data_IF_849789280859
#
_entry.id   IF_849789280859
#
_cell.length_a   1.000
_cell.length_b   1.000
_cell.length_c   1.000
_cell.angle_alpha   90.00
_cell.angle_beta   90.00
_cell.angle_gamma   90.00
#
_symmetry.space_group_name_H-M   'P 1'
#
loop_
_entity.id
_entity.type
_entity.pdbx_description
1 polymer ?
#
# COMPACT_ATOMS: atom_id res chain seq x y z
N UNK A 1 -2.06 -8.02 -23.74
CA UNK A 1 -2.88 -7.67 -22.18
C UNK A 1 -3.46 -6.63 -22.45
N UNK A 2 -4.89 -6.33 -22.21
CA UNK A 2 -6.23 -5.66 -21.82
C UNK A 2 -5.85 -4.66 -20.83
N UNK A 3 -5.73 -2.59 -21.22
CA UNK A 3 -5.86 -2.00 -19.69
C UNK A 3 -6.80 -2.48 -19.00
N UNK A 4 -6.81 -2.52 -17.87
CA UNK A 4 -7.89 -2.44 -16.46
C UNK A 4 -9.05 -1.27 -16.81
N UNK A 5 -8.58 -0.38 -17.00
CA UNK A 5 -9.82 1.14 -17.16
C UNK A 5 -10.29 0.95 -18.31
N UNK A 6 -9.01 1.27 -19.73
CA UNK A 6 -9.78 1.99 -21.11
C UNK A 6 -9.76 0.47 -22.01
N UNK A 7 -9.20 -0.84 -21.74
CA UNK A 7 -9.10 -2.28 -22.54
C UNK A 7 -8.21 -1.63 -23.59
N UNK A 8 -7.68 -0.60 -23.58
CA UNK A 8 -6.36 -0.65 -25.01
C UNK A 8 -5.79 -1.74 -24.86
N UNK A 9 -4.91 -2.13 -25.86
CA UNK A 9 -3.58 -3.24 -25.64
C UNK A 9 -2.66 -2.61 -25.14
N UNK A 10 -1.69 -2.97 -24.38
CA UNK A 10 -0.64 -2.52 -23.69
C UNK A 10 0.61 -3.15 -24.69
N UNK A 11 1.61 -2.52 -24.47
CA UNK A 11 2.78 -2.92 -25.22
C UNK A 11 4.21 -2.12 -24.58
N UNK A 12 3.91 -1.01 -23.84
CA UNK A 12 5.16 -0.34 -23.18
C UNK A 12 5.58 -0.88 -21.71
N UNK A 13 6.38 -1.58 -21.75
CA UNK A 13 7.25 -2.11 -20.07
C UNK A 13 7.41 -0.97 -19.13
N UNK A 14 7.28 -1.32 -18.59
CA UNK A 14 7.96 0.28 -16.80
C UNK A 14 8.50 -0.51 -15.92
N UNK A 15 8.19 -1.67 -15.76
CA UNK A 15 9.42 -2.66 -14.67
C UNK A 15 8.96 -3.51 -14.83
N UNK A 16 10.45 -4.87 -15.10
CA UNK A 16 10.44 -6.42 -15.10
C UNK A 16 10.91 -6.51 -13.54
N UNK A 17 10.37 -7.51 -12.70
CA UNK A 17 11.03 -7.91 -11.52
C UNK A 17 11.36 -9.51 -11.80
N UNK A 18 11.04 -9.98 -12.88
CA UNK A 18 10.88 -11.23 -12.88
C UNK A 18 9.97 -11.89 -12.67
N UNK A 19 10.72 -13.30 -11.73
CA UNK A 19 9.28 -13.75 -10.62
C UNK A 19 9.45 -13.93 -9.29
N UNK A 20 8.59 -13.87 -8.69
CA UNK A 20 8.35 -13.74 -6.86
C UNK A 20 7.11 -14.55 -6.74
N UNK A 21 6.65 -14.79 -5.46
CA UNK A 21 6.00 -15.51 -5.03
C UNK A 21 4.76 -14.79 -4.36
N UNK A 22 3.64 -14.62 -4.00
CA UNK A 22 2.82 -13.01 -2.93
C UNK A 22 3.52 -12.93 -1.89
N UNK A 23 3.63 -11.55 -1.86
CA UNK A 23 4.33 -10.51 -0.93
C UNK A 23 4.18 -11.03 0.68
N UNK A 24 2.55 -11.18 0.70
CA UNK A 24 2.30 -11.63 1.91
C UNK A 24 2.05 -13.04 2.51
N UNK A 25 2.49 -14.14 1.72
CA UNK A 25 2.06 -15.83 1.39
C UNK A 25 3.33 -16.20 2.40
N UNK A 26 3.61 -15.97 3.62
CA UNK A 26 4.46 -16.78 5.01
C UNK A 26 4.19 -17.63 4.74
N UNK A 27 5.56 -18.56 5.60
CA UNK A 27 5.20 -19.44 5.07
C UNK A 27 5.53 -20.65 6.87
N UNK A 28 4.84 -21.44 7.13
CA UNK A 28 5.42 -22.07 8.23
C UNK A 28 6.53 -22.96 8.29
N UNK A 29 6.64 -23.62 9.30
CA UNK A 29 8.11 -24.48 9.32
C UNK A 29 7.76 -25.82 8.32
N UNK A 30 6.64 -26.22 8.36
CA UNK A 30 6.52 -27.32 7.98
C UNK A 30 5.74 -27.22 5.98
N UNK A 31 5.42 -25.82 5.76
CA UNK A 31 5.09 -25.00 4.53
C UNK A 31 6.62 -25.49 3.54
N UNK A 32 7.89 -25.06 4.20
CA UNK A 32 9.22 -24.74 3.57
C UNK A 32 9.38 -26.29 2.90
N UNK A 33 9.21 -27.20 3.29
CA UNK A 33 9.64 -28.86 2.84
C UNK A 33 8.45 -28.80 1.39
N UNK A 34 7.23 -27.82 1.57
CA UNK A 34 6.65 -28.43 -0.09
C UNK A 34 7.01 -27.00 -0.86
N UNK A 35 6.11 -26.90 -2.40
CA UNK A 35 6.69 -26.41 -3.44
C UNK A 35 6.27 -25.10 -2.87
N UNK A 36 6.29 -23.59 -3.37
CA UNK A 36 5.76 -22.41 -3.29
C UNK A 36 5.46 -21.67 -4.89
N UNK A 37 4.33 -21.25 -5.31
CA UNK A 37 3.74 -20.72 -6.12
C UNK A 37 4.54 -19.04 -6.43
N UNK A 38 5.06 -19.33 -7.82
CA UNK A 38 5.86 -17.67 -7.87
C UNK A 38 5.06 -17.64 -9.24
N UNK A 39 4.73 -16.19 -9.79
CA UNK A 39 3.80 -15.46 -10.46
C UNK A 39 5.03 -14.52 -11.02
N UNK A 40 5.05 -14.02 -12.44
CA UNK A 40 5.56 -13.41 -13.29
C UNK A 40 5.25 -11.89 -12.30
N UNK A 41 6.08 -11.11 -11.98
CA UNK A 41 6.25 -9.64 -11.44
C UNK A 41 6.53 -8.65 -12.71
N UNK A 42 5.27 -8.29 -13.66
CA UNK A 42 5.83 -7.23 -14.44
C UNK A 42 4.66 -5.95 -14.55
N UNK A 43 5.20 -5.23 -15.31
CA UNK A 43 4.40 -3.84 -15.07
C UNK A 43 4.31 -3.48 -16.62
N UNK A 44 2.98 -2.82 -16.89
CA UNK A 44 2.86 -2.55 -18.24
C UNK A 44 2.13 -0.97 -18.03
N UNK A 45 2.51 -0.29 -18.77
CA UNK A 45 1.85 1.54 -19.18
C UNK A 45 0.67 1.23 -20.25
N UNK A 46 -0.40 1.49 -19.80
CA UNK A 46 -1.14 1.80 -21.01
C UNK A 46 -1.15 3.58 -21.79
N UNK A 47 -0.30 3.45 -23.01
CA UNK A 47 -0.19 4.93 -23.91
C UNK A 47 -1.48 5.46 -23.81
N UNK A 48 -2.94 4.95 -24.10
CA UNK A 48 -4.30 5.34 -23.73
C UNK A 48 -4.66 6.15 -22.62
N UNK A 49 -4.57 5.60 -21.60
CA UNK A 49 -4.63 6.54 -20.29
C UNK A 49 -3.81 6.55 -19.20
N UNK A 50 -2.79 6.13 -19.32
CA UNK A 50 -1.27 6.41 -18.75
C UNK A 50 -1.46 5.64 -17.10
N UNK A 51 -2.24 4.29 -17.08
CA UNK A 51 -2.38 3.48 -16.16
C UNK A 51 -1.29 2.05 -16.16
N UNK A 52 -0.56 2.77 -15.10
CA UNK A 52 0.50 1.45 -15.17
C UNK A 52 -0.24 0.48 -14.01
N UNK A 53 -0.20 -1.11 -14.75
CA UNK A 53 -0.85 -1.89 -14.07
C UNK A 53 0.34 -3.46 -14.35
N UNK A 54 0.03 -3.97 -13.51
CA UNK A 54 0.72 -5.59 -13.50
C UNK A 54 0.03 -6.11 -14.61
N UNK A 55 0.77 -7.24 -15.22
CA UNK A 55 -0.05 -8.94 -15.85
C UNK A 55 -0.66 -9.34 -14.73
N UNK A 56 -1.83 -10.10 -15.78
CA UNK A 56 -2.61 -10.79 -15.02
C UNK A 56 -2.22 -11.88 -15.15
N UNK A 57 -1.61 -12.63 -14.21
CA UNK A 57 -1.34 -13.70 -13.87
C UNK A 57 -1.14 -14.86 -12.92
N UNK A 58 -2.24 -14.18 -11.69
CA UNK A 58 -2.86 -14.92 -10.69
C UNK A 58 -4.25 -14.42 -10.47
N UNK A 59 -5.32 -14.93 -10.39
CA UNK A 59 -7.03 -15.09 -9.78
C UNK A 59 -6.63 -14.27 -8.42
N UNK A 60 -7.82 -13.29 -8.02
CA UNK A 60 -8.14 -12.58 -6.83
C UNK A 60 -7.58 -14.19 -5.58
N UNK A 61 -8.12 -14.63 -5.93
CA UNK A 61 -8.43 -15.66 -4.40
C UNK A 61 -6.88 -16.80 -4.67
N UNK A 62 -6.22 -16.96 -5.18
CA UNK A 62 -4.75 -17.20 -5.28
C UNK A 62 -3.68 -15.80 -4.49
N UNK A 63 -4.13 -14.94 -4.23
CA UNK A 63 -3.40 -13.60 -3.55
C UNK A 63 -4.03 -13.35 -2.08
N UNK A 64 -5.52 -13.58 -2.47
CA UNK A 64 -6.02 -13.17 -0.83
C UNK A 64 -6.26 -14.24 -0.09
N UNK A 65 -6.00 -15.19 0.55
CA UNK A 65 -6.37 -16.35 0.99
C UNK A 65 -7.34 -15.79 2.33
N UNK A 66 -7.69 -17.28 3.05
CA UNK A 66 -8.62 -16.69 4.19
C UNK A 66 -7.81 -16.40 5.50
N UNK A 67 -6.12 -16.62 5.39
CA UNK A 67 -5.21 -16.54 5.97
C UNK A 67 -4.28 -14.97 6.04
N UNK A 68 -5.40 -14.13 4.87
CA UNK A 68 -4.68 -12.88 4.76
C UNK A 68 -4.31 -12.12 6.26
N UNK A 69 -3.24 -11.77 6.67
CA UNK A 69 -2.66 -11.33 7.65
C UNK A 69 -2.76 -9.84 7.93
N UNK A 70 -3.03 -8.95 7.30
CA UNK A 70 -2.68 -7.65 7.33
C UNK A 70 -3.63 -6.74 8.09
N UNK A 71 -3.34 -6.32 9.23
CA UNK A 71 -3.83 -5.61 10.52
C UNK A 71 -3.57 -4.44 10.26
N UNK A 72 -4.39 -3.34 9.89
CA UNK A 72 -4.06 -1.87 10.12
C UNK A 72 -3.50 -1.33 11.26
N UNK A 73 -4.04 -1.00 12.26
CA UNK A 73 -4.15 -1.29 13.81
C UNK A 73 -2.73 -1.08 14.25
N UNK A 74 -1.60 -1.78 13.84
CA UNK A 74 -0.19 -2.29 14.24
C UNK A 74 0.65 -1.31 14.09
N UNK A 75 0.31 -0.30 13.42
CA UNK A 75 0.83 1.51 13.23
C UNK A 75 0.43 2.31 14.04
N UNK A 76 1.18 2.93 15.14
CA UNK A 76 0.63 4.22 15.86
C UNK A 76 0.19 5.17 14.66
N UNK A 77 1.12 5.42 13.90
CA UNK A 77 1.73 6.38 12.93
C UNK A 77 0.32 6.24 11.61
N UNK A 78 -0.05 5.62 11.64
CA UNK A 78 -1.28 5.36 10.85
C UNK A 78 -2.63 5.52 11.62
N UNK A 79 -2.96 5.05 13.01
CA UNK A 79 -3.88 5.26 13.81
C UNK A 79 -3.60 6.69 13.95
N UNK A 80 -3.01 7.19 13.77
CA UNK A 80 -2.77 8.92 14.13
C UNK A 80 -3.36 9.70 12.92
N UNK A 81 -3.21 9.19 11.57
CA UNK A 81 -3.21 9.53 10.63
C UNK A 81 -4.95 9.48 10.24
N UNK A 82 -5.39 8.22 10.58
CA UNK A 82 -6.50 8.05 10.41
C UNK A 82 -7.74 9.01 11.54
N UNK A 83 -7.23 8.96 12.23
CA UNK A 83 -7.86 9.65 13.48
C UNK A 83 -7.83 11.53 12.92
N UNK A 84 -6.77 11.88 12.40
CA UNK A 84 -6.69 13.38 11.47
C UNK A 84 -7.56 13.43 10.35
N UNK A 85 -7.60 12.40 9.31
CA UNK A 85 -8.91 12.24 8.69
C UNK A 85 -9.96 12.34 8.89
N UNK A 86 -10.47 11.50 10.01
CA UNK A 86 -12.04 11.17 10.37
C UNK A 86 -12.25 12.91 10.78
N UNK A 87 -11.61 13.51 12.09
CA UNK A 87 -11.62 14.82 12.39
C UNK A 87 -11.56 15.84 11.06
N UNK A 88 -10.70 16.12 10.14
CA UNK A 88 -10.87 16.86 9.04
C UNK A 88 -12.13 17.02 8.49
N UNK A 89 -12.83 15.24 7.65
CA UNK A 89 -13.38 15.02 7.08
C UNK A 89 -15.27 15.58 7.80
N UNK A 90 -14.88 15.01 9.05
CA UNK A 90 -16.25 15.72 9.53
C UNK A 90 -16.64 16.99 9.69
N UNK A 91 -15.22 17.88 10.11
CA UNK A 91 -15.55 19.57 10.21
C UNK A 91 -15.14 20.34 8.71
N UNK A 92 -14.78 19.27 7.79
CA UNK A 92 -14.96 20.12 6.10
C UNK A 92 -16.53 19.78 5.60
N UNK A 93 -16.94 18.64 5.89
CA UNK A 93 -18.46 18.30 5.51
C UNK A 93 -19.38 18.24 6.37
N UNK A 94 -18.91 18.93 7.56
CA UNK A 94 -20.57 18.87 8.77
C UNK A 94 -20.80 17.37 8.76
N UNK A 95 -19.90 16.83 8.68
CA UNK A 95 -20.68 14.80 9.23
C UNK A 95 -20.59 15.20 10.92
N UNK A 96 -22.18 14.62 10.85
CA UNK A 96 -22.86 14.88 12.36
C UNK A 96 -23.53 13.46 12.85
N UNK A 97 -24.72 13.66 13.82
CA UNK A 97 -25.49 12.20 13.77
C UNK A 97 -26.68 11.58 12.53
N UNK A 98 -26.48 12.78 11.77
CA UNK A 98 -27.65 12.93 10.87
C UNK A 98 -27.32 12.20 9.30
N UNK A 99 -26.03 12.13 9.25
CA UNK A 99 -24.84 11.67 8.06
C UNK A 99 -24.43 10.61 8.65
N UNK A 100 -24.11 9.51 7.29
CA UNK A 100 -23.56 8.56 7.28
C UNK A 100 -21.92 8.12 6.46
N UNK A 101 -21.33 7.19 7.42
CA UNK A 101 -20.29 7.20 6.44
C UNK A 101 -19.84 5.83 6.50
N UNK A 102 -19.33 5.48 4.83
CA UNK A 102 -18.71 4.30 4.46
C UNK A 102 -17.52 4.26 4.40
N UNK A 103 -16.32 2.83 5.01
CA UNK A 103 -15.48 2.99 4.33
C UNK A 103 -15.59 1.59 3.68
N UNK A 104 -14.56 1.70 2.19
CA UNK A 104 -14.67 -0.13 1.57
C UNK A 104 -13.35 0.11 1.96
N UNK A 105 -13.01 -1.18 2.41
CA UNK A 105 -12.27 -2.22 2.43
C UNK A 105 -11.49 -1.73 3.71
N UNK A 106 -12.55 -1.72 5.09
CA UNK A 106 -12.21 -1.04 6.42
C UNK A 106 -11.48 -2.02 7.16
N UNK A 107 -10.94 -2.94 6.98
CA UNK A 107 -9.67 -3.84 7.69
C UNK A 107 -10.12 -4.02 8.76
N UNK A 108 -9.84 -4.05 9.87
CA UNK A 108 -10.26 -4.01 11.18
C UNK A 108 -10.80 -3.31 11.88
N UNK A 109 -11.30 -1.95 11.26
CA UNK A 109 -11.94 -0.97 11.36
C UNK A 109 -11.01 -0.10 12.02
N UNK A 110 -9.86 -0.24 12.08
CA UNK A 110 -8.77 1.03 12.26
C UNK A 110 -9.41 2.47 12.08
N UNK A 111 -10.18 3.02 11.11
CA UNK A 111 -10.78 4.45 10.78
C UNK A 111 -11.66 4.58 11.81
N UNK A 112 -12.54 3.59 11.18
CA UNK A 112 -14.29 3.58 11.52
C UNK A 112 -14.42 3.57 13.10
N UNK A 113 -14.24 3.23 13.98
CA UNK A 113 -13.79 3.21 15.08
C UNK A 113 -13.76 4.63 15.66
N UNK A 114 -12.84 5.78 15.01
CA UNK A 114 -13.01 7.60 15.43
C UNK A 114 -13.96 7.65 14.50
N UNK A 115 -14.59 7.33 13.75
CA UNK A 115 -15.80 7.84 13.12
C UNK A 115 -17.02 7.73 13.71
N UNK A 116 -17.06 6.13 14.50
CA UNK A 116 -17.67 6.02 15.76
C UNK A 116 -17.68 6.67 17.08
N UNK A 117 -16.52 6.69 17.61
CA UNK A 117 -16.35 8.11 18.56
C UNK A 117 -16.49 9.33 18.47
N UNK A 118 -16.97 9.42 17.03
CA UNK A 118 -17.36 10.81 17.10
C UNK A 118 -19.16 11.12 16.99
N UNK A 119 -19.41 10.06 17.06
CA UNK A 119 -20.64 9.74 16.81
C UNK A 119 -21.42 10.04 15.81
N UNK A 120 -20.52 9.79 14.90
CA UNK A 120 -21.26 9.69 13.52
C UNK A 120 -21.77 8.02 13.04
N UNK A 121 -22.69 7.54 12.99
CA UNK A 121 -23.07 6.63 12.34
C UNK A 121 -22.65 6.11 11.14
N UNK A 122 -21.93 4.81 10.78
CA UNK A 122 -20.89 4.08 10.04
C UNK A 122 -20.75 2.89 9.99
N UNK A 123 -20.83 2.49 8.79
CA UNK A 123 -20.25 0.97 8.82
C UNK A 123 -19.17 0.74 7.61
N UNK A 124 -18.61 -0.16 7.17
CA UNK A 124 -17.62 -0.75 6.42
C UNK A 124 -17.85 -1.94 5.77
N UNK A 125 -17.66 -2.24 4.52
CA UNK A 125 -17.20 -3.27 3.75
C UNK A 125 -16.25 -4.18 3.99
N UNK A 126 -16.00 -4.65 3.77
CA UNK A 126 -14.77 -5.58 4.26
C UNK A 126 -14.95 -7.34 3.94
N UNK A 127 -13.81 -7.65 2.64
CA UNK A 127 -14.34 -9.17 2.07
C UNK A 127 -13.59 -10.37 3.07
N UNK A 128 -12.37 -9.97 4.03
CA UNK A 128 -11.56 -10.76 4.51
C UNK A 128 -12.48 -11.22 6.06
N UNK A 129 -12.50 -12.43 6.17
CA UNK A 129 -13.43 -12.84 7.32
C UNK A 129 -12.57 -12.26 8.83
N UNK A 130 -11.06 -12.98 9.00
CA UNK A 130 -10.10 -12.35 10.19
C UNK A 130 -10.47 -10.72 10.95
N UNK A 131 -10.71 -9.98 9.99
CA UNK A 131 -10.84 -8.37 9.39
C UNK A 131 -11.53 -7.93 10.02
N UNK A 132 -12.53 -8.22 9.02
CA UNK A 132 -13.95 -8.12 9.33
C UNK A 132 -14.63 -8.51 10.75
N UNK A 133 -14.33 -9.59 11.39
CA UNK A 133 -14.64 -10.19 12.79
C UNK A 133 -13.99 -9.16 13.38
N UNK A 134 -12.37 -8.76 13.41
CA UNK A 134 -11.71 -7.89 14.47
C UNK A 134 -12.49 -6.16 14.48
N UNK A 135 -13.43 -6.09 13.34
CA UNK A 135 -14.24 -4.75 13.33
C UNK A 135 -14.98 -5.16 13.98
N UNK A 136 -16.23 -5.81 13.86
CA UNK A 136 -17.15 -6.24 14.38
C UNK A 136 -17.12 -6.27 16.10
N UNK A 137 -15.63 -6.87 17.06
CA UNK A 137 -15.27 -6.70 17.78
C UNK A 137 -15.15 -5.55 18.78
N UNK A 138 -14.93 -4.25 18.05
CA UNK A 138 -14.89 -3.20 18.15
C UNK A 138 -16.39 -2.34 18.18
N UNK A 139 -17.47 -2.98 17.71
CA UNK A 139 -18.65 -2.81 17.25
C UNK A 139 -18.89 -2.28 16.11
N UNK A 140 -18.36 -2.06 15.57
CA UNK A 140 -18.13 -1.86 14.06
C UNK A 140 -19.21 -2.71 13.22
N UNK A 141 -20.51 -2.34 12.37
CA UNK A 141 -20.98 -2.83 11.09
C UNK A 141 -20.35 -2.81 10.02
N UNK A 142 -20.30 -4.48 9.75
CA UNK A 142 -18.94 -5.03 8.41
C UNK A 142 -20.31 -5.76 7.81
N UNK A 143 -20.38 -5.22 6.18
CA UNK A 143 -21.05 -6.27 5.29
C UNK A 143 -19.44 -7.03 4.74
N UNK A 144 -19.70 -8.20 4.84
CA UNK A 144 -18.34 -8.64 4.85
C UNK A 144 -18.34 -9.73 3.23
N UNK A 145 -18.42 -8.90 2.27
CA UNK A 145 -17.96 -8.66 0.38
C UNK A 145 -17.01 -8.40 0.05
N UNK A 146 -17.18 -8.70 -1.54
CA UNK A 146 -16.14 -7.38 -2.40
C UNK A 146 -17.34 -6.45 -2.56
N UNK A 147 -17.07 -5.22 -2.85
CA UNK A 147 -17.30 -4.03 -3.51
C UNK A 147 -17.59 -3.96 -5.31
N UNK A 148 -18.64 -3.50 -5.40
CA UNK A 148 -18.54 -3.15 -6.47
C UNK A 148 -19.85 -2.57 -7.07
N UNK A 149 -20.50 -2.66 -8.28
CA UNK A 149 -22.13 -1.84 -8.46
C UNK A 149 -22.94 -2.64 -7.76
N UNK A 150 -23.42 -3.83 -8.06
CA UNK A 150 -24.18 -4.37 -7.83
C UNK A 150 -24.10 -4.37 -5.90
N UNK A 151 -23.37 -4.34 -4.71
CA UNK A 151 -23.22 -3.95 -3.85
C UNK A 151 -23.49 -2.50 -3.88
N UNK A 152 -23.20 -1.76 -4.19
CA UNK A 152 -23.33 -0.13 -4.21
C UNK A 152 -25.22 0.57 -4.24
N UNK A 153 -25.57 -0.58 -5.52
CA UNK A 153 -26.77 -0.50 -5.53
C UNK A 153 -27.75 -1.05 -4.59
N UNK A 154 -27.58 -2.03 -4.10
CA UNK A 154 -28.37 -3.00 -2.95
C UNK A 154 -28.29 -1.94 -1.48
N UNK A 155 -27.01 -1.53 -0.83
CA UNK A 155 -26.92 -0.55 0.03
C UNK A 155 -27.25 0.78 -0.02
N UNK A 156 -27.31 1.24 -1.32
CA UNK A 156 -28.19 2.62 -1.75
C UNK A 156 -29.69 2.25 -1.48
N UNK A 157 -29.83 1.42 -2.38
CA UNK A 157 -31.16 0.69 -2.00
C UNK A 157 -32.27 0.27 -0.40
N UNK A 158 -31.19 0.24 0.36
CA UNK A 158 -31.38 -0.16 1.87
C UNK A 158 -31.28 0.65 2.49
N UNK A 159 -31.21 1.90 2.13
CA UNK A 159 -31.15 3.25 2.94
C UNK A 159 -30.14 3.33 3.88
N UNK A 160 -28.77 2.72 3.01
CA UNK A 160 -27.33 3.30 3.56
C UNK A 160 -26.58 3.79 2.30
N UNK A 161 -27.45 4.51 1.90
CA UNK A 161 -26.06 5.64 0.80
C UNK A 161 -25.96 6.42 1.79
N UNK A 162 -24.29 6.77 1.29
CA UNK A 162 -23.54 7.47 2.50
C UNK A 162 -23.39 8.87 1.96
N UNK A 163 -22.83 9.55 2.88
CA UNK A 163 -22.47 11.34 3.06
C UNK A 163 -21.22 11.02 2.21
N UNK A 164 -20.30 10.14 3.20
CA UNK A 164 -18.54 10.19 2.80
C UNK A 164 -18.69 8.38 2.57
N UNK A 165 -17.84 8.36 1.64
CA UNK A 165 -17.50 7.14 1.27
C UNK A 165 -15.69 6.95 1.51
N UNK A 166 -15.04 6.42 2.30
CA UNK A 166 -13.65 6.04 2.03
C UNK A 166 -13.10 5.18 1.54
N UNK A 167 -12.07 5.35 0.96
CA UNK A 167 -11.35 3.93 0.59
C UNK A 167 -9.52 4.46 0.42
N UNK A 168 -8.99 3.77 1.42
CA UNK A 168 -7.84 4.48 2.02
C UNK A 168 -7.09 2.80 1.55
N UNK A 169 -5.70 2.82 0.62
CA UNK A 169 -5.25 1.93 -0.03
C UNK A 169 -5.79 0.83 -0.38
N UNK A 170 -6.85 0.60 -1.35
CA UNK A 170 -7.18 -0.36 -1.73
C UNK A 170 -7.63 -0.19 -3.46
N UNK A 171 -7.84 1.38 -3.78
CA UNK A 171 -8.15 1.43 -5.43
C UNK A 171 -7.29 0.69 -5.95
N UNK A 172 -5.40 0.32 -5.78
CA UNK A 172 -4.79 -0.24 -6.44
C UNK A 172 -4.65 -1.69 -6.58
N UNK A 173 -5.14 -2.29 -5.14
CA UNK A 173 -6.10 -3.65 -5.42
C UNK A 173 -6.81 -4.20 -5.62
N UNK A 174 -7.31 -3.47 -6.88
CA UNK A 174 -8.89 -4.00 -7.61
C UNK A 174 -8.25 -4.13 -8.65
N UNK A 175 -9.10 -5.64 -9.77
CA UNK A 175 -8.62 -5.84 -10.83
C UNK A 175 -9.15 -5.46 -11.70
N UNK A 176 -10.80 -5.28 -11.06
CA UNK A 176 -11.85 -4.50 -12.10
C UNK A 176 -12.30 -3.36 -11.36
N UNK A 177 -11.36 -2.30 -11.63
CA UNK A 177 -11.61 -0.86 -11.28
C UNK A 177 -12.70 -0.02 -11.73
N UNK A 178 -13.01 -0.19 -12.90
CA UNK A 178 -14.06 0.44 -13.41
C UNK A 178 -15.58 0.08 -12.52
N UNK A 179 -15.55 -1.57 -12.37
CA UNK A 179 -16.91 -1.42 -11.06
C UNK A 179 -16.54 -0.76 -9.86
N UNK A 180 -15.67 -0.91 -9.85
CA UNK A 180 -15.86 -0.37 -8.18
C UNK A 180 -15.49 0.72 -8.02
N UNK A 181 -14.82 2.12 -9.01
CA UNK A 181 -15.26 3.32 -8.75
C UNK A 181 -16.78 3.40 -9.27
N UNK A 182 -17.08 2.73 -10.23
CA UNK A 182 -18.74 3.14 -10.48
C UNK A 182 -19.62 2.37 -9.33
N UNK A 183 -18.95 1.77 -8.49
CA UNK A 183 -19.57 1.27 -6.93
C UNK A 183 -19.74 2.18 -6.11
N UNK A 184 -18.84 3.43 -6.01
CA UNK A 184 -18.96 4.78 -5.24
C UNK A 184 -20.29 5.84 -5.94
N UNK A 185 -19.97 5.73 -7.06
CA UNK A 185 -21.27 6.14 -7.80
C UNK A 185 -22.35 6.21 -7.37
N UNK A 186 -22.79 4.77 -7.52
CA UNK A 186 -23.94 3.78 -6.90
C UNK A 186 -24.06 4.10 -5.63
N UNK A 187 -23.34 3.92 -4.47
CA UNK A 187 -23.35 4.12 -2.85
C UNK A 187 -23.63 5.62 -2.70
N UNK A 188 -23.14 6.61 -3.25
CA UNK A 188 -23.15 7.89 -2.55
C UNK A 188 -24.35 8.45 -2.27
N UNK A 189 -24.48 9.21 -1.82
CA UNK A 189 -26.18 10.26 -1.91
C UNK A 189 -25.87 11.45 -2.77
N UNK A 190 -27.08 11.45 -3.32
CA UNK A 190 -26.60 13.07 -4.42
C UNK A 190 -25.50 13.92 -4.00
N UNK A 191 -25.23 14.15 -2.98
CA UNK A 191 -23.91 15.20 -2.21
C UNK A 191 -22.99 14.64 -1.60
N UNK A 192 -23.15 13.51 -2.23
CA UNK A 192 -21.63 12.38 -0.88
C UNK A 192 -20.84 12.97 -1.18
N UNK A 193 -19.46 13.01 -0.66
CA UNK A 193 -18.08 12.98 -1.12
C UNK A 193 -17.41 11.38 -0.74
N UNK A 194 -16.55 10.86 -2.09
CA UNK A 194 -16.05 9.93 -2.22
C UNK A 194 -14.54 10.52 -1.71
N UNK A 195 -13.62 9.54 -1.12
CA UNK A 195 -12.12 10.18 -0.70
C UNK A 195 -11.60 8.30 -1.27
N UNK A 196 -10.47 8.76 -1.38
CA UNK A 196 -9.36 7.88 -2.05
C UNK A 196 -8.05 8.54 -1.64
N UNK A 197 -7.11 7.41 -1.12
CA UNK A 197 -5.87 7.71 -0.88
C UNK A 197 -5.34 6.49 -1.35
N UNK A 198 -4.09 6.59 -2.14
CA UNK A 198 -2.84 5.72 -2.82
C UNK A 198 -1.56 6.22 -2.82
N UNK A 199 -0.87 5.51 -3.23
CA UNK A 199 0.69 5.99 -3.08
C UNK A 199 0.61 6.58 -4.39
N UNK A 200 1.25 7.41 -4.58
CA UNK A 200 1.21 8.62 -6.33
C UNK A 200 2.27 7.92 -6.68
N UNK A 201 2.17 7.37 -8.04
CA UNK A 201 3.18 7.16 -9.26
C UNK A 201 4.72 7.63 -9.25
N UNK A 202 3.97 9.11 -9.61
CA UNK A 202 5.00 9.91 -9.17
C UNK A 202 6.14 9.95 -8.22
N UNK A 203 5.79 9.74 -7.16
CA UNK A 203 6.78 10.13 -5.68
C UNK A 203 7.76 8.37 -5.92
N UNK A 204 6.96 7.57 -6.32
CA UNK A 204 7.16 6.10 -7.00
C UNK A 204 8.57 6.05 -7.77
N UNK A 205 7.84 6.82 -9.11
CA UNK A 205 9.14 7.13 -10.09
C UNK A 205 10.42 8.05 -9.72
N UNK A 206 10.15 9.48 -9.03
CA UNK A 206 11.14 10.30 -8.51
C UNK A 206 12.16 9.39 -7.39
N UNK A 207 11.51 8.54 -6.40
CA UNK A 207 12.42 7.90 -5.52
C UNK A 207 12.63 6.77 -5.23
N UNK A 208 12.48 5.93 -6.19
CA UNK A 208 13.08 4.61 -6.85
C UNK A 208 11.84 3.90 -6.15
N UNK A 209 11.06 3.93 -5.56
CA UNK A 209 9.96 2.82 -4.54
C UNK A 209 10.00 1.74 -5.10
N UNK A 210 10.77 0.98 -6.18
CA UNK A 210 10.10 -0.21 -6.87
C UNK A 210 9.97 -1.17 -6.24
N UNK A 211 10.12 -1.52 -4.71
CA UNK A 211 9.55 -2.32 -3.95
C UNK A 211 7.97 -2.25 -3.65
N UNK A 212 7.32 -0.94 -4.01
CA UNK A 212 6.16 -0.98 -3.75
C UNK A 212 5.50 -1.76 -5.02
N UNK A 213 6.00 -2.50 -5.82
CA UNK A 213 5.40 -3.57 -7.14
C UNK A 213 5.27 -4.78 -6.17
N UNK A 214 4.08 -5.26 -6.26
CA UNK A 214 3.77 -6.85 -5.91
C UNK A 214 2.55 -6.85 -5.92
N UNK A 215 2.11 -8.19 -6.35
CA UNK A 215 1.00 -9.00 -6.84
C UNK A 215 -0.15 -8.27 -6.14
N UNK A 216 -0.78 -7.81 -5.23
CA UNK A 216 -1.72 -7.20 -4.77
C UNK A 216 -1.92 -6.01 -5.10
N UNK A 217 -0.92 -5.40 -5.79
CA UNK A 217 -0.74 -4.07 -6.23
C UNK A 217 -1.52 -4.41 -8.00
N UNK A 218 -2.74 -4.59 -8.17
CA UNK A 218 -3.27 -4.40 -9.54
C UNK A 218 -2.50 -3.32 -10.53
N UNK A 219 -2.76 -2.22 -9.68
CA UNK A 219 -2.51 -0.80 -10.24
C UNK A 219 -1.80 0.50 -10.02
N UNK A 220 -0.74 0.94 -10.63
CA UNK A 220 -0.11 2.45 -10.16
C UNK A 220 -0.31 3.45 -10.15
N UNK A 221 -0.78 4.42 -9.27
CA UNK A 221 -1.86 5.78 -9.43
C UNK A 221 -1.58 7.09 -9.42
N UNK A 222 -1.39 7.67 -10.97
CA UNK A 222 -1.56 8.94 -11.09
C UNK A 222 -2.71 9.88 -11.30
N UNK A 223 -3.04 11.38 -10.66
CA UNK A 223 -4.52 11.78 -10.94
C UNK A 223 -4.30 11.74 -11.94
N UNK A 224 -3.45 11.56 -13.34
CA UNK A 224 -4.00 11.76 -14.50
C UNK A 224 -4.82 10.64 -15.13
N UNK A 225 -4.02 9.46 -14.37
CA UNK A 225 -5.17 8.04 -15.06
C UNK A 225 -6.07 8.35 -13.84
N UNK A 226 -6.28 8.48 -12.90
CA UNK A 226 -7.38 8.49 -11.71
C UNK A 226 -8.75 9.27 -11.92
N UNK A 227 -8.21 10.44 -13.25
CA UNK A 227 -9.21 11.69 -12.93
C UNK A 227 -10.22 10.93 -14.49
N UNK A 228 -9.59 10.16 -15.05
CA UNK A 228 -9.75 9.78 -15.96
C UNK A 228 -10.77 8.60 -16.17
N UNK A 229 -10.53 7.44 -15.07
CA UNK A 229 -11.23 6.13 -14.22
C UNK A 229 -12.58 6.96 -13.63
N UNK A 230 -12.58 8.12 -12.87
CA UNK A 230 -13.40 8.63 -11.71
C UNK A 230 -14.68 9.12 -13.30
N UNK A 231 -13.79 9.72 -14.11
CA UNK A 231 -14.59 10.46 -15.12
C UNK A 231 -16.03 9.61 -16.01
N UNK A 232 -15.05 8.26 -16.21
CA UNK A 232 -15.59 7.25 -17.59
C UNK A 232 -16.78 6.89 -16.14
N UNK A 233 -16.69 6.55 -15.35
CA UNK A 233 -17.33 5.49 -14.05
C UNK A 233 -18.23 6.89 -13.36
N UNK A 234 -18.68 7.79 -13.46
CA UNK A 234 -19.16 8.31 -12.52
C UNK A 234 -19.33 9.32 -11.85
N UNK A 235 -17.69 9.55 -11.38
CA UNK A 235 -17.17 10.73 -10.65
C UNK A 235 -16.69 11.45 -10.83
N UNK A 236 -16.27 12.84 -10.17
CA UNK A 236 -15.72 14.29 -10.97
C UNK A 236 -14.79 14.28 -9.95
N UNK A 237 -12.98 14.69 -9.73
CA UNK A 237 -12.10 14.76 -8.88
C UNK A 237 -12.89 16.33 -8.70
N UNK A 238 -12.76 16.89 -7.48
CA UNK A 238 -12.73 18.49 -7.09
C UNK A 238 -11.83 18.89 -6.21
N UNK A 239 -11.20 17.82 -5.61
CA UNK A 239 -10.12 18.23 -4.58
C UNK A 239 -8.42 17.49 -4.63
N UNK A 240 -7.33 17.82 -4.06
CA UNK A 240 -6.38 17.04 -3.84
C UNK A 240 -5.37 16.81 -2.95
N UNK A 241 -5.58 16.27 -1.62
CA UNK A 241 -4.24 16.32 -0.94
C UNK A 241 -2.87 15.62 -1.35
N UNK A 242 -1.68 16.40 -0.96
CA UNK A 242 -0.51 15.25 -0.98
C UNK A 242 0.03 14.95 0.39
N UNK A 243 0.16 13.80 0.67
CA UNK A 243 0.62 12.53 2.17
C UNK A 243 1.53 12.09 2.21
N UNK A 244 2.36 12.14 2.90
CA UNK A 244 3.57 11.70 2.97
C UNK A 244 3.69 10.08 3.28
N UNK A 245 2.47 9.37 3.71
CA UNK A 245 1.69 8.13 4.05
C UNK A 245 2.29 7.21 2.59
N UNK A 246 3.45 6.21 3.22
CA UNK A 246 3.82 5.05 2.02
C UNK A 246 4.24 5.31 1.41
N UNK A 247 5.21 6.37 1.47
CA UNK A 247 6.39 7.27 0.64
C UNK A 247 5.92 8.14 -0.23
N UNK A 248 4.77 8.71 0.23
CA UNK A 248 4.17 9.74 -1.09
C UNK A 248 3.19 9.47 -1.61
N UNK A 249 1.87 9.88 -0.78
CA UNK A 249 -0.07 9.50 -1.40
C UNK A 249 -0.22 10.58 -1.98
N UNK A 250 -1.36 10.21 -2.91
CA UNK A 250 -2.52 11.38 -2.87
C UNK A 250 -3.96 10.73 -2.28
N UNK A 251 -4.26 11.83 -1.76
CA UNK A 251 -6.31 11.78 -1.37
C UNK A 251 -6.69 12.62 -2.29
N UNK A 252 -7.41 11.59 -2.86
CA UNK A 252 -8.16 12.49 -3.96
C UNK A 252 -9.47 12.55 -3.65
N UNK A 253 -10.04 14.00 -3.44
CA UNK A 253 -11.64 13.81 -3.45
C UNK A 253 -12.57 13.89 -5.07
N UNK A 254 -13.28 13.31 -4.80
CA UNK A 254 -14.37 12.82 -5.68
C UNK A 254 -15.94 13.26 -5.51
N UNK A 255 -16.66 13.52 -6.32
CA UNK A 255 -17.99 13.35 -5.94
C UNK A 255 -18.97 12.78 -7.18
N UNK A 256 -20.19 12.83 -7.51
CA UNK A 256 -21.35 12.20 -8.29
C UNK A 256 -20.85 13.64 -9.76
N UNK A 257 -20.54 12.84 -10.31
CA UNK A 257 -20.66 13.64 -11.82
C UNK A 257 -22.02 14.27 -12.06
N UNK A 258 -23.15 13.60 -11.76
CA UNK A 258 -24.38 14.28 -12.73
C UNK A 258 -24.77 15.14 -11.03
N UNK A 259 -24.54 15.30 -9.85
CA UNK A 259 -24.83 15.79 -8.84
C UNK A 259 -24.72 16.31 -7.88
N UNK A 260 -23.00 16.19 -8.13
CA UNK A 260 -22.16 16.87 -7.34
C UNK A 260 -21.98 18.47 -7.48
N UNK A 261 -21.81 18.98 -6.36
CA UNK A 261 -21.24 20.64 -5.89
C UNK A 261 -20.08 21.63 -5.97
N UNK A 262 -19.29 20.58 -5.72
CA UNK A 262 -17.80 21.13 -5.36
C UNK A 262 -17.78 21.56 -6.28
N UNK A 263 -16.83 22.53 -6.12
CA UNK A 263 -16.10 23.82 -6.74
C UNK A 263 -14.51 22.70 -7.14
N UNK A 264 -14.16 22.71 -8.01
CA UNK A 264 -12.86 21.94 -8.26
C UNK A 264 -11.68 23.31 -7.63
N UNK A 265 -10.97 22.86 -6.88
CA UNK A 265 -10.19 23.62 -6.50
C UNK A 265 -8.80 23.63 -7.29
N UNK A 266 -7.65 24.97 -7.02
CA UNK A 266 -6.79 24.47 -7.67
C UNK A 266 -5.50 24.20 -7.31
N UNK A 267 -5.86 23.00 -6.29
CA UNK A 267 -5.23 21.88 -6.14
C UNK A 267 -5.02 20.75 -7.02
N UNK A 268 -5.95 20.13 -7.77
CA UNK A 268 -6.38 19.28 -8.56
C UNK A 268 -5.43 19.87 -10.03
N UNK A 269 -5.46 21.08 -10.60
CA UNK A 269 -5.16 21.61 -11.82
C UNK A 269 -3.02 22.00 -11.24
N UNK A 270 -3.16 22.05 -10.34
CA UNK A 270 -1.74 22.31 -9.79
C UNK A 270 -0.79 20.84 -10.03
N UNK A 271 -1.70 19.63 -9.28
CA UNK A 271 -1.08 18.27 -9.26
C UNK A 271 -1.01 17.73 -10.68
N UNK A 272 -2.25 18.05 -11.77
CA UNK A 272 -2.00 17.38 -13.11
C UNK A 272 -0.59 17.89 -13.90
N UNK A 273 -0.67 19.12 -13.72
CA UNK A 273 0.79 20.05 -14.08
C UNK A 273 1.72 19.89 -13.58
N UNK A 274 2.34 19.41 -12.34
CA UNK A 274 3.40 18.41 -11.94
C UNK A 274 3.75 17.34 -12.86
N UNK A 275 2.40 16.56 -12.71
CA UNK A 275 2.38 15.22 -13.34
C UNK A 275 3.22 15.39 -15.33
N UNK A 276 2.11 16.56 -15.65
CA UNK A 276 2.51 16.83 -17.08
C UNK A 276 4.05 17.18 -17.49
N UNK A 277 4.35 18.00 -16.31
CA UNK A 277 5.38 18.46 -16.30
C UNK A 277 6.79 17.59 -16.06
N UNK A 278 6.54 16.59 -15.34
CA UNK A 278 7.43 15.41 -15.16
C UNK A 278 7.25 14.12 -16.15
N UNK A 279 6.21 14.27 -17.39
CA UNK A 279 6.67 14.10 -18.62
C UNK A 279 5.37 12.51 -18.14
N UNK A 280 5.08 12.40 -17.71
CA UNK A 280 4.02 11.29 -16.90
C UNK A 280 2.82 10.65 -18.02
N UNK A 281 2.59 11.77 -19.32
CA UNK A 281 1.94 11.35 -20.50
C UNK A 281 3.12 11.39 -21.71
N UNK A 282 3.92 10.44 -21.20
CA UNK A 282 5.19 10.18 -22.38
C UNK A 282 6.02 9.10 -22.11
N UNK A 283 5.81 8.87 -23.08
CA UNK A 283 6.34 7.15 -22.84
C UNK A 283 8.22 7.13 -21.94
N UNK A 284 8.86 8.17 -22.54
CA UNK A 284 10.14 8.72 -21.55
C UNK A 284 10.39 8.64 -20.23
N UNK A 285 9.24 9.09 -19.55
CA UNK A 285 9.28 9.18 -18.38
C UNK A 285 9.47 7.68 -17.42
N UNK A 286 9.13 6.38 -18.52
CA UNK A 286 8.26 5.33 -17.18
C UNK A 286 10.01 4.51 -17.80
N UNK A 287 10.90 4.71 -19.02
CA UNK A 287 11.73 3.94 -20.05
C UNK A 287 12.73 3.55 -18.27
N UNK A 288 13.55 4.77 -17.67
CA UNK A 288 14.48 4.69 -16.59
C UNK A 288 14.32 3.72 -15.52
N UNK A 289 12.90 3.65 -15.18
CA UNK A 289 12.80 3.05 -14.23
C UNK A 289 13.37 2.00 -13.62
N UNK A 290 13.44 0.75 -14.15
CA UNK A 290 13.80 -0.35 -14.18
C UNK A 290 15.86 -0.44 -14.13
N UNK A 291 16.16 0.34 -14.75
CA UNK A 291 17.65 0.59 -14.09
C UNK A 291 17.79 1.51 -12.71
N UNK A 292 16.67 1.71 -12.67
CA UNK A 292 17.23 2.39 -11.46
C UNK A 292 16.74 1.40 -10.17
N UNK A 293 15.77 0.38 -10.34
CA UNK A 293 15.17 -0.65 -9.72
C UNK A 293 16.91 -1.58 -9.37
N UNK A 294 17.01 -2.03 -10.62
CA UNK A 294 18.05 -2.61 -10.69
C UNK A 294 19.79 -2.32 -10.05
N UNK A 295 19.86 -0.78 -9.78
CA UNK A 295 20.72 -0.45 -9.24
C UNK A 295 20.79 -0.26 -7.89
N UNK A 296 19.66 -0.34 -7.35
CA UNK A 296 18.94 -0.11 -6.16
C UNK A 296 19.20 -1.72 -5.14
N UNK A 297 18.97 -2.67 -6.08
CA UNK A 297 18.93 -4.04 -5.89
C UNK A 297 20.30 -4.33 -6.21
N UNK A 298 21.57 -3.81 -6.61
CA UNK A 298 22.96 -4.70 -7.13
C UNK A 298 23.42 -3.85 -5.93
N UNK A 299 22.97 -2.56 -5.50
CA UNK A 299 23.92 -1.75 -4.25
C UNK A 299 23.49 -2.69 -2.81
N UNK A 300 22.18 -2.71 -2.80
CA UNK A 300 21.92 -3.45 -1.61
C UNK A 300 22.49 -4.74 -1.25
N UNK A 301 22.71 -5.63 -2.40
CA UNK A 301 23.35 -7.49 -2.63
C UNK A 301 25.34 -7.04 -2.63
N UNK A 302 25.61 -5.73 -2.73
CA UNK A 302 27.21 -5.70 -2.66
C UNK A 302 27.32 -5.31 -1.10
N UNK A 303 26.54 -4.70 -0.86
CA UNK A 303 26.76 -4.06 0.55
C UNK A 303 26.74 -5.26 1.23
N UNK A 304 25.64 -6.24 1.55
CA UNK A 304 25.50 -7.49 2.44
C UNK A 304 26.21 -8.82 1.83
N UNK A 305 26.73 -8.64 1.02
CA UNK A 305 27.79 -9.53 0.52
C UNK A 305 29.60 -8.77 1.11
N UNK A 306 29.83 -7.33 1.23
CA UNK A 306 30.97 -6.95 1.80
C UNK A 306 30.67 -6.79 3.11
N UNK A 307 29.83 -6.69 4.07
CA UNK A 307 29.49 -7.26 5.22
C UNK A 307 29.34 -8.70 5.68
N UNK A 308 29.07 -9.34 4.64
CA UNK A 308 29.71 -10.63 5.13
C UNK A 308 30.93 -11.23 5.52
N UNK A 309 31.69 -11.07 3.99
CA UNK A 309 33.05 -10.82 3.85
C UNK A 309 34.10 -10.48 4.63
N UNK A 310 33.53 -9.02 6.22
CA UNK A 310 34.21 -8.57 6.71
C UNK A 310 34.19 -9.10 7.80
N UNK A 311 33.06 -10.01 8.24
CA UNK A 311 32.85 -10.91 9.16
C UNK A 311 31.58 -10.21 10.25
N UNK A 312 30.71 -8.75 9.65
CA UNK A 312 29.78 -7.98 10.18
C UNK A 312 28.40 -8.90 10.58
N UNK A 313 28.03 -8.56 11.74
CA UNK A 313 26.44 -8.96 11.85
C UNK A 313 25.03 -8.61 11.41
N UNK A 314 24.78 -8.68 10.48
CA UNK A 314 23.49 -8.08 9.89
C UNK A 314 22.17 -8.49 10.59
N UNK A 315 21.21 -7.78 10.60
CA UNK A 315 19.40 -8.17 10.77
C UNK A 315 18.52 -7.60 9.86
N UNK A 316 17.53 -7.81 9.68
CA UNK A 316 16.99 -7.03 9.04
C UNK A 316 15.39 -6.59 10.53
N UNK A 317 14.60 -5.54 9.94
CA UNK A 317 13.79 -4.88 10.61
C UNK A 317 12.12 -4.90 9.69
N UNK A 318 11.40 -5.44 10.27
CA UNK A 318 9.98 -5.06 9.61
C UNK A 318 10.06 -6.16 8.31
N UNK A 319 9.22 -7.47 8.65
CA UNK A 319 9.03 -8.66 7.48
C UNK A 319 7.62 -7.85 6.69
N UNK A 320 7.52 -6.93 5.93
CA UNK A 320 6.91 -5.99 5.17
C UNK A 320 7.05 -6.20 3.80
N UNK A 321 5.48 -6.73 2.94
CA UNK A 321 5.68 -6.80 1.93
C UNK A 321 6.10 -6.60 0.83
N UNK A 322 6.71 -4.99 0.91
CA UNK A 322 7.56 -4.33 0.28
C UNK A 322 9.05 -5.28 0.43
N UNK A 323 9.55 -5.14 1.37
CA UNK A 323 10.61 -5.69 1.68
C UNK A 323 11.22 -6.77 1.10
N UNK A 324 9.37 -8.28 1.03
CA UNK A 324 9.75 -9.19 0.64
C UNK A 324 9.96 -9.03 -1.74
N UNK A 325 9.57 -8.04 -1.73
CA UNK A 325 9.84 -7.61 -3.14
C UNK A 325 10.94 -7.99 -3.25
N UNK A 326 11.64 -6.66 -2.37
CA UNK A 326 13.20 -6.36 -2.77
C UNK A 326 13.98 -7.21 -2.45
N UNK A 327 13.96 -8.05 -1.99
CA UNK A 327 14.33 -9.27 -1.42
C UNK A 327 14.52 -10.37 -2.53
N UNK A 328 13.79 -10.77 -2.74
CA UNK A 328 13.80 -11.66 -3.84
C UNK A 328 13.81 -11.20 -4.92
N UNK A 329 13.77 -9.92 -5.53
CA UNK A 329 14.69 -9.32 -6.84
C UNK A 329 15.88 -9.51 -6.75
N UNK A 330 16.67 -9.01 -5.41
CA UNK A 330 18.17 -9.08 -4.90
C UNK A 330 18.49 -10.85 -4.70
N UNK A 331 17.58 -11.41 -4.97
CA UNK A 331 17.94 -12.94 -4.58
C UNK A 331 18.79 -12.88 -2.96
N UNK A 332 18.36 -12.22 -1.87
CA UNK A 332 18.42 -12.24 -0.87
C UNK A 332 17.89 -13.16 -0.29
N UNK A 333 18.86 -14.30 0.43
CA UNK A 333 18.92 -15.28 1.36
C UNK A 333 19.13 -15.17 2.57
N UNK A 334 19.22 -16.53 3.73
CA UNK A 334 19.38 -16.29 4.89
C UNK A 334 20.72 -16.19 5.61
N UNK A 335 21.67 -16.51 4.69
CA UNK A 335 23.16 -16.39 4.52
C UNK A 335 23.67 -14.99 4.31
N UNK A 336 23.01 -14.28 3.69
CA UNK A 336 23.32 -13.07 3.74
C UNK A 336 22.43 -11.75 5.09
N UNK A 337 21.57 -12.59 5.27
CA UNK A 337 20.60 -11.84 6.21
C UNK A 337 19.87 -12.70 7.20
N UNK A 338 20.35 -13.35 7.90
CA UNK A 338 19.77 -14.26 9.01
C UNK A 338 18.32 -14.33 9.15
N UNK A 339 18.18 -13.04 9.88
CA UNK A 339 16.70 -13.22 10.47
C UNK A 339 15.98 -11.65 9.96
N UNK A 340 14.81 -11.90 10.11
CA UNK A 340 13.89 -10.13 10.19
C UNK A 340 13.40 -10.35 11.57
N UNK A 341 13.15 -9.04 12.29
CA UNK A 341 12.26 -8.89 13.22
C UNK A 341 11.31 -8.59 12.99
N UNK A 342 9.72 -8.58 13.33
CA UNK A 342 8.80 -8.36 13.12
C UNK A 342 8.11 -8.23 14.29
N UNK A 343 7.18 -7.17 14.66
CA UNK A 343 6.31 -6.80 16.23
C UNK A 343 5.09 -7.26 15.76
N UNK A 344 4.43 -7.93 14.52
CA UNK A 344 3.10 -8.38 14.94
C UNK A 344 3.47 -10.09 14.99
N UNK A 345 2.54 -10.67 16.06
CA UNK A 345 2.86 -12.12 16.78
C UNK A 345 2.38 -13.22 15.38
N UNK A 346 1.76 -12.92 14.52
CA UNK A 346 1.12 -13.39 13.74
C UNK A 346 2.07 -13.42 12.46
N UNK A 347 3.29 -13.27 12.45
CA UNK A 347 3.88 -13.19 11.76
C UNK A 347 5.34 -14.34 12.32
N UNK A 348 5.31 -13.79 13.53
CA UNK A 348 6.70 -14.62 14.16
C UNK A 348 6.41 -15.87 13.99
N UNK A 349 7.85 -16.81 13.98
CA UNK A 349 8.20 -18.32 13.92
C UNK A 349 7.41 -18.36 12.50
N UNK A 350 7.34 -18.01 11.47
CA UNK A 350 7.04 -17.97 10.21
C UNK A 350 8.89 -17.50 9.27
N UNK A 351 8.55 -18.00 8.16
CA UNK A 351 9.66 -17.58 7.38
C UNK A 351 9.02 -16.23 5.90
N UNK A 352 10.20 -15.56 5.32
CA UNK A 352 9.38 -14.47 4.35
C UNK A 352 9.39 -15.72 3.22
N UNK A 353 8.01 -15.25 1.99
CA UNK A 353 8.21 -15.55 1.06
C UNK A 353 9.16 -16.03 -0.02
N UNK A 354 9.85 -16.90 -0.72
CA UNK A 354 10.55 -16.91 -1.37
C UNK A 354 12.23 -17.05 -0.64
N UNK A 355 12.23 -15.78 -0.37
CA UNK A 355 13.89 -16.15 0.81
C UNK A 355 14.38 -16.63 1.85
N UNK A 356 12.64 -17.10 2.63
CA UNK A 356 13.11 -18.19 3.42
C UNK A 356 13.24 -17.77 4.62
N UNK A 357 13.84 -16.34 4.70
CA UNK A 357 14.48 -15.80 6.26
C UNK A 357 13.22 -15.83 7.37
N UNK A 358 14.10 -15.93 8.25
CA UNK A 358 13.01 -16.52 9.80
C UNK A 358 12.56 -14.94 10.40
N UNK A 359 11.37 -15.15 10.31
CA UNK A 359 10.87 -14.34 11.13
C UNK A 359 10.56 -14.13 12.51
N UNK A 360 11.18 -13.56 13.45
CA UNK A 360 11.65 -13.26 14.78
C UNK A 360 10.80 -12.64 15.51
N UNK A 361 10.84 -12.32 16.87
CA UNK A 361 10.65 -11.73 18.03
C UNK A 361 12.09 -10.86 17.86
N UNK A 362 12.02 -9.42 18.34
CA UNK A 362 12.60 -8.31 19.07
C UNK A 362 13.38 -8.73 20.51
N UNK A 363 13.68 -9.95 20.88
CA UNK A 363 14.41 -9.81 21.68
C UNK A 363 15.57 -11.18 21.70
N UNK A 364 15.49 -11.56 20.10
CA UNK A 364 16.48 -12.15 19.55
C UNK A 364 17.20 -11.06 18.49
N UNK A 365 17.08 -9.91 18.53
CA UNK A 365 17.69 -8.77 18.04
C UNK A 365 18.55 -7.94 19.19
N UNK A 366 17.92 -8.13 20.63
CA UNK A 366 19.02 -7.44 21.76
C UNK A 366 19.58 -8.81 22.13
N UNK A 367 19.05 -9.98 21.89
CA UNK A 367 20.54 -10.97 22.14
C UNK A 367 21.97 -10.85 21.27
N UNK A 368 21.33 -10.97 19.35
CA UNK A 368 22.76 -11.15 19.05
C UNK A 368 23.13 -10.20 18.71
N UNK A 369 22.31 -8.85 18.85
CA UNK A 369 23.19 -7.03 18.91
C UNK A 369 23.88 -6.64 17.40
N UNK A 370 23.47 -7.24 16.57
CA UNK A 370 24.40 -6.97 15.06
C UNK A 370 24.21 -5.89 14.72
N UNK A 371 25.80 -5.62 14.18
CA UNK A 371 26.27 -4.13 13.95
C UNK A 371 25.44 -3.31 12.79
N UNK A 372 24.54 -4.43 11.79
CA UNK A 372 23.95 -3.71 11.09
C UNK A 372 22.16 -4.47 10.59
N UNK A 373 21.34 -3.15 11.25
CA UNK A 373 19.85 -3.43 10.96
C UNK A 373 19.25 -3.06 9.36
N UNK A 374 18.90 -3.93 8.53
CA UNK A 374 18.19 -3.35 7.43
C UNK A 374 16.87 -2.88 7.51
N UNK A 375 16.48 -1.81 7.56
CA UNK A 375 15.29 -1.19 7.71
C UNK A 375 14.50 -1.53 6.57
N UNK A 376 13.75 -2.70 6.19
CA UNK A 376 12.92 -3.15 5.18
C UNK A 376 11.01 -2.05 4.85
N UNK A 377 10.35 -1.41 5.66
CA UNK A 377 9.92 -0.59 5.76
C UNK A 377 10.10 0.90 6.05
N UNK A 378 11.28 0.84 5.02
CA UNK A 378 11.59 2.69 4.95
C UNK A 378 10.93 3.79 4.80
N UNK A 379 9.40 3.13 4.56
CA UNK A 379 8.38 4.54 4.60
C UNK A 379 8.39 4.56 6.27
N UNK A 380 8.63 3.90 7.58
CA UNK A 380 8.72 3.82 8.62
C UNK A 380 9.98 4.24 9.16
N UNK A 381 10.75 4.42 8.41
CA UNK A 381 12.34 4.63 9.31
C UNK A 381 12.14 5.57 10.07
N UNK A 382 11.51 7.01 10.77
CA UNK A 382 11.44 7.57 11.86
C UNK A 382 11.07 6.68 12.97
N UNK A 383 10.06 6.19 12.36
CA UNK A 383 9.56 5.19 13.83
C UNK A 383 10.08 3.98 14.41
N UNK A 384 10.58 3.52 13.29
CA UNK A 384 11.48 2.73 13.50
C UNK A 384 12.84 2.79 14.14
N UNK A 385 13.32 4.00 13.63
CA UNK A 385 14.60 4.43 14.47
C UNK A 385 14.39 4.60 15.96
N UNK A 386 12.75 5.23 16.25
CA UNK A 386 13.03 5.49 17.62
C UNK A 386 12.97 4.48 18.24
N UNK A 387 12.01 3.34 17.67
CA UNK A 387 11.79 2.00 18.57
C UNK A 387 13.39 1.07 18.61
N UNK A 388 14.37 1.77 17.76
CA UNK A 388 15.75 0.93 17.85
C UNK A 388 16.47 2.07 18.91
N UNK A 389 15.94 2.97 19.25
CA UNK A 389 17.12 3.59 19.89
C UNK A 389 18.02 2.85 20.95
N UNK A 390 17.42 2.33 22.10
CA UNK A 390 18.05 1.07 22.31
C UNK A 390 19.47 0.51 22.01
N UNK A 391 19.22 -0.12 20.59
CA UNK A 391 20.23 -0.60 19.60
C UNK A 391 21.20 0.23 19.01
N UNK A 392 21.08 1.63 18.30
CA UNK A 392 21.97 2.43 18.08
C UNK A 392 22.69 2.99 19.68
N UNK A 393 21.89 3.14 20.85
CA UNK A 393 22.99 3.80 21.31
C UNK A 393 23.89 2.87 22.27
N UNK A 394 23.06 1.68 22.32
CA UNK A 394 23.05 0.48 23.37
C UNK A 394 24.92 -0.02 22.61
N UNK A 395 24.80 0.22 21.28
CA UNK A 395 25.62 -0.97 20.73
C UNK A 395 25.91 -0.65 19.04
N UNK A 396 25.52 1.08 19.07
CA UNK A 396 26.46 1.84 18.25
C UNK A 396 25.37 0.26 16.44
N UNK A 397 24.31 0.34 16.88
CA UNK A 397 24.00 -0.78 15.80
C UNK A 397 23.76 0.66 14.46
N UNK A 398 24.10 -0.04 12.98
CA UNK A 398 23.87 1.31 12.43
C UNK A 398 22.54 0.61 11.16
N UNK A 399 21.75 1.53 11.09
CA UNK A 399 20.26 1.35 10.42
C UNK A 399 20.96 1.64 8.85
N UNK A 400 19.98 0.43 8.09
CA UNK A 400 20.76 0.75 6.40
C UNK A 400 19.37 0.70 5.83
N UNK A 401 18.96 1.53 4.93
CA UNK A 401 17.89 1.72 4.47
C UNK A 401 18.03 1.77 2.44
N UNK A 402 17.53 0.73 1.59
CA UNK A 402 17.79 0.97 0.15
C UNK A 402 17.44 1.65 -0.51
N UNK A 403 16.27 1.90 -0.16
CA UNK A 403 15.33 2.97 -0.95
C UNK A 403 15.03 3.85 -0.35
N UNK A 404 15.47 5.43 -1.03
CA UNK A 404 14.93 5.75 -2.27
C UNK A 404 16.43 5.31 -2.83
N UNK A 405 17.38 5.05 -2.40
CA UNK A 405 18.55 4.85 -2.07
C UNK A 405 19.67 4.63 -1.21
N UNK A 406 20.85 3.62 -1.66
CA UNK A 406 21.44 2.98 -0.19
C UNK A 406 21.91 4.19 0.58
N UNK A 407 21.55 3.97 1.79
CA UNK A 407 21.84 4.87 3.00
C UNK A 407 22.21 4.07 3.74
N UNK A 408 23.55 4.30 4.88
CA UNK A 408 23.27 4.14 6.28
C UNK A 408 23.89 5.08 7.62
N UNK A 409 22.69 4.87 8.42
CA UNK A 409 22.74 6.22 9.71
C UNK A 409 23.54 5.58 10.42
N UNK A 410 24.40 6.42 10.68
CA UNK A 410 25.23 5.79 12.35
C UNK A 410 24.85 6.49 13.05
N UNK A 411 24.75 6.29 14.40
CA UNK A 411 25.15 6.58 15.36
C UNK A 411 26.23 7.44 15.67
N UNK A 412 26.09 8.94 15.58
CA UNK A 412 27.32 9.78 15.93
C UNK A 412 28.90 9.03 15.65
N UNK A 413 29.50 9.58 14.76
CA UNK A 413 31.03 9.92 14.16
C UNK A 413 31.42 11.03 15.19
N UNK A 414 31.44 10.71 16.18
CA UNK A 414 32.33 11.27 17.48
C UNK A 414 33.60 10.49 17.96
#
# INVERSE_FOLDING_TARGET
MKCRHCQAELSLPFLDLGHAPPSNAYLSADALRGPETWFPLRLLVCESCWLVQTEDHAGREALFTDDYAYFSSFSSSWLAHSRRYVDAMASRFGLGPQSMVCEIAANDGYLLQYVKAAGIPCYGVEPTASTAQAARERGIDIVQRFFGVELGDELASTGRAADLVAANNVLAHVPDINDFVSGFAALLKPQGVATFEFPHLLRMVRENQFDTAYHEHYSYLSLTAVARIFRANGLAVFDVEHLPTHGGSLRVYAQRLDTGKHEVTAEVARTLDEEQQAGMTGAAFYERFQQQAERIKNDLLALLVELRRNGKRVAAYGAAAKGNTLLNFAGVRPDLLPYVVDLNPAKQGKYLPGSHIPIVAEEVLRQDQPEYIVVLPWNLKTEVSQQLAYAREGWHAKLVTAVPGLAIDGGHDA
#
